data_IF_813613319779
#
_entry.id   IF_813613319779
#
_cell.length_a   1.000
_cell.length_b   1.000
_cell.length_c   1.000
_cell.angle_alpha   90.00
_cell.angle_beta   90.00
_cell.angle_gamma   90.00
#
_symmetry.space_group_name_H-M   'P 1'
#
loop_
_entity.id
_entity.type
_entity.pdbx_description
1 polymer ?
#
# COMPACT_ATOMS: atom_id res chain seq x y z
N UNK A 1 55.05 -1.30 17.65
CA UNK A 1 54.19 -0.71 16.89
C UNK A 1 53.12 -1.43 16.67
N UNK A 2 51.31 -1.09 17.20
CA UNK A 2 50.43 -2.20 16.85
C UNK A 2 50.02 -1.95 15.94
N UNK A 3 49.78 -3.13 14.90
CA UNK A 3 49.12 -3.26 14.10
C UNK A 3 47.43 -3.26 14.66
N UNK A 4 46.88 -1.68 14.55
CA UNK A 4 45.60 -1.51 14.27
C UNK A 4 44.70 -2.05 13.44
N UNK A 5 44.40 -2.89 13.41
CA UNK A 5 43.23 -4.11 13.09
C UNK A 5 41.97 -3.10 12.87
N UNK A 6 41.93 -2.73 11.33
CA UNK A 6 41.20 -2.20 10.91
C UNK A 6 39.71 -3.04 11.06
N UNK A 7 38.69 -2.67 12.35
CA UNK A 7 37.62 -3.26 12.51
C UNK A 7 36.52 -3.45 11.76
N UNK A 8 36.10 -4.54 10.64
CA UNK A 8 35.25 -4.19 9.59
C UNK A 8 34.02 -5.11 9.85
N UNK A 9 33.12 -4.46 10.62
CA UNK A 9 32.20 -4.97 11.13
C UNK A 9 30.92 -4.09 12.07
N UNK A 10 31.47 -2.29 12.40
CA UNK A 10 30.03 -1.91 13.10
C UNK A 10 29.20 -1.86 12.34
N UNK A 11 28.87 -1.36 11.01
CA UNK A 11 27.77 -0.51 10.33
C UNK A 11 27.16 -1.50 9.27
N UNK A 12 27.60 -2.92 8.88
CA UNK A 12 26.35 -3.60 8.05
C UNK A 12 25.27 -3.52 8.80
N UNK A 13 23.91 -2.77 7.84
CA UNK A 13 22.63 -2.76 8.09
C UNK A 13 22.18 -4.55 8.06
N UNK A 14 21.62 -5.08 9.26
CA UNK A 14 21.08 -6.95 9.28
C UNK A 14 19.94 -6.77 8.91
N UNK A 15 19.17 -7.84 8.72
CA UNK A 15 17.69 -8.40 8.56
C UNK A 15 17.44 -7.88 9.71
N UNK A 16 18.00 -8.43 10.87
CA UNK A 16 17.08 -7.93 12.27
C UNK A 16 16.86 -6.71 12.84
N UNK A 17 18.14 -5.87 12.37
CA UNK A 17 18.26 -4.80 12.47
C UNK A 17 17.30 -3.67 11.55
N UNK A 18 17.13 -3.88 10.16
CA UNK A 18 16.31 -3.76 9.42
C UNK A 18 15.05 -3.71 9.95
N UNK A 19 14.36 -4.97 10.09
CA UNK A 19 13.20 -5.36 10.61
C UNK A 19 12.91 -4.20 12.13
N UNK A 20 13.60 -4.46 13.05
CA UNK A 20 13.61 -3.31 14.31
C UNK A 20 13.03 -2.01 13.66
N UNK A 21 13.91 -1.24 12.91
CA UNK A 21 13.96 0.20 12.65
C UNK A 21 12.35 0.25 11.69
N UNK A 22 12.09 -0.97 10.95
CA UNK A 22 10.99 -0.81 10.21
C UNK A 22 9.82 -0.90 10.90
N UNK A 23 9.62 -1.76 11.94
CA UNK A 23 8.18 -1.82 12.51
C UNK A 23 8.53 -0.46 13.75
N UNK A 24 9.53 0.12 14.17
CA UNK A 24 9.50 1.42 15.32
C UNK A 24 8.85 2.12 14.47
N UNK A 25 9.12 2.14 12.65
CA UNK A 25 8.87 3.14 12.08
C UNK A 25 7.08 3.36 11.63
N UNK A 26 6.82 2.35 12.27
CA UNK A 26 5.25 2.49 11.74
C UNK A 26 4.07 2.22 12.93
N UNK A 27 4.82 2.07 14.36
CA UNK A 27 4.25 2.08 15.76
C UNK A 27 3.72 0.00 15.69
N UNK A 28 4.87 -0.40 15.40
CA UNK A 28 4.48 -2.02 15.13
C UNK A 28 5.74 -2.48 16.41
N UNK A 29 5.13 -3.78 17.25
CA UNK A 29 6.04 -4.27 17.96
C UNK A 29 7.71 -5.06 17.03
N UNK A 30 8.68 -4.73 17.92
CA UNK A 30 9.82 -4.79 17.10
C UNK A 30 10.04 -6.40 16.88
N UNK A 31 9.67 -6.93 17.65
CA UNK A 31 9.50 -8.54 17.71
C UNK A 31 8.44 -9.50 16.69
N UNK A 32 8.82 -10.37 15.69
CA UNK A 32 8.01 -11.30 15.06
C UNK A 32 6.66 -11.91 15.81
N UNK A 33 6.72 -11.55 17.57
CA UNK A 33 5.84 -12.10 18.23
C UNK A 33 5.21 -11.24 19.36
N UNK A 34 4.59 -11.15 20.03
CA UNK A 34 3.73 -10.38 21.27
C UNK A 34 3.69 -11.72 22.56
N UNK A 35 4.18 -11.24 23.47
CA UNK A 35 3.88 -11.94 24.77
C UNK A 35 2.73 -12.02 25.42
N UNK A 36 1.74 -12.84 25.36
CA UNK A 36 0.77 -12.21 26.22
C UNK A 36 0.53 -13.70 27.27
N UNK A 37 -0.02 -12.72 28.16
CA UNK A 37 -0.29 -13.60 29.80
C UNK A 37 -1.83 -14.18 29.59
N UNK A 38 -1.56 -15.35 29.50
CA UNK A 38 -3.10 -16.35 29.40
C UNK A 38 -3.09 -17.15 31.01
N UNK A 39 -4.03 -16.96 31.69
CA UNK A 39 -3.95 -17.33 32.83
C UNK A 39 -5.10 -18.28 33.54
N UNK A 40 -5.41 -19.13 34.34
CA UNK A 40 -6.98 -19.85 34.32
C UNK A 40 -7.63 -19.05 35.45
N UNK A 41 -9.13 -18.57 35.26
CA UNK A 41 -9.51 -18.21 36.30
C UNK A 41 -9.18 -18.87 37.97
N UNK A 42 -8.91 -18.03 38.66
CA UNK A 42 -8.99 -18.11 40.22
C UNK A 42 -8.59 -19.65 40.34
N UNK A 43 -6.97 -19.47 40.05
CA UNK A 43 -6.03 -20.33 41.26
C UNK A 43 -4.59 -21.18 39.98
N UNK A 44 -4.68 -21.33 39.61
CA UNK A 44 -4.11 -21.57 38.36
C UNK A 44 -2.80 -20.85 37.63
N UNK A 45 -1.22 -21.45 37.23
CA UNK A 45 -0.27 -21.06 37.12
C UNK A 45 -0.50 -20.25 35.60
N UNK A 46 -0.61 -18.59 35.64
CA UNK A 46 -0.10 -18.20 34.77
C UNK A 46 1.03 -18.99 33.66
N UNK A 47 0.69 -18.74 32.32
CA UNK A 47 1.19 -18.75 31.27
C UNK A 47 1.53 -18.03 30.32
N UNK A 48 2.72 -17.24 29.80
CA UNK A 48 3.41 -16.34 28.91
C UNK A 48 3.13 -17.34 27.31
N UNK A 49 2.72 -16.71 26.12
CA UNK A 49 2.20 -17.22 25.10
C UNK A 49 2.96 -16.39 24.12
N UNK A 50 3.86 -17.14 23.20
CA UNK A 50 4.40 -16.27 22.03
C UNK A 50 2.83 -15.85 20.64
N UNK A 51 2.42 -15.07 20.52
CA UNK A 51 1.59 -14.90 20.08
C UNK A 51 2.31 -14.14 18.52
N UNK A 52 2.11 -14.60 17.56
CA UNK A 52 2.73 -13.82 15.88
C UNK A 52 1.84 -12.49 16.26
N UNK A 53 2.54 -11.58 15.46
CA UNK A 53 2.10 -9.92 15.45
C UNK A 53 1.21 -9.92 14.33
N UNK A 54 1.35 -11.01 12.90
CA UNK A 54 1.09 -10.67 11.91
C UNK A 54 2.06 -10.02 10.42
N UNK A 55 2.87 -9.78 11.53
CA UNK A 55 4.06 -8.91 10.37
C UNK A 55 4.65 -10.26 9.61
N UNK A 56 4.95 -10.02 8.02
CA UNK A 56 5.63 -10.52 7.38
C UNK A 56 4.53 -11.50 6.78
N UNK A 57 3.42 -11.57 6.55
CA UNK A 57 2.45 -13.01 6.64
C UNK A 57 1.14 -12.72 5.85
N UNK A 58 1.41 -11.21 4.68
CA UNK A 58 0.25 -11.02 3.68
C UNK A 58 0.91 -12.11 2.39
N UNK A 59 -0.08 -12.37 2.29
CA UNK A 59 0.44 -13.73 1.18
C UNK A 59 0.26 -13.36 -0.08
N UNK A 60 0.04 -12.40 -0.28
CA UNK A 60 -0.47 -11.28 -1.57
C UNK A 60 0.92 -10.16 -1.61
N UNK A 61 1.80 -10.63 -0.89
CA UNK A 61 3.20 -9.63 -1.33
C UNK A 61 4.19 -10.36 -0.88
N UNK A 62 5.17 -9.81 -1.65
CA UNK A 62 6.84 -10.62 -1.22
C UNK A 62 8.22 -9.73 -2.07
N UNK A 63 8.66 -9.41 -0.58
CA UNK A 63 9.54 -8.18 -0.59
C UNK A 63 11.06 -8.95 -0.46
N UNK A 64 12.35 -8.45 -1.48
CA UNK A 64 13.43 -8.69 -1.80
C UNK A 64 14.15 -7.42 -1.25
N UNK A 65 14.97 -7.97 -0.52
CA UNK A 65 15.61 -6.30 0.18
C UNK A 65 17.11 -6.76 -0.48
N UNK A 66 17.68 -5.92 -1.06
CA UNK A 66 18.99 -6.13 -1.21
C UNK A 66 19.92 -4.97 -0.36
N UNK A 67 20.48 -5.31 0.64
CA UNK A 67 21.13 -4.43 1.51
C UNK A 67 22.61 -3.62 1.11
N UNK A 68 23.00 -4.53 0.10
CA UNK A 68 24.46 -4.01 -0.89
C UNK A 68 23.86 -3.13 -1.78
N UNK A 69 23.14 -3.57 -2.95
CA UNK A 69 22.84 -2.65 -3.68
C UNK A 69 21.92 -1.41 -3.01
N UNK A 70 21.07 -1.63 -2.18
CA UNK A 70 20.19 -0.29 -1.40
C UNK A 70 19.06 -0.33 -2.44
N UNK A 71 18.83 -1.62 -2.90
CA UNK A 71 17.24 -1.36 -3.61
C UNK A 71 16.51 -2.75 -2.79
N UNK A 72 15.16 -2.40 -2.88
CA UNK A 72 13.98 -3.32 -2.45
C UNK A 72 13.33 -3.12 -3.45
N UNK A 73 12.73 -4.78 -4.11
CA UNK A 73 11.88 -5.03 -4.73
C UNK A 73 10.57 -5.68 -4.28
N UNK A 74 9.69 -4.80 -4.54
CA UNK A 74 8.14 -5.63 -3.75
C UNK A 74 7.21 -6.39 -5.06
N UNK A 75 7.06 -7.36 -4.68
CA UNK A 75 5.98 -8.08 -5.91
C UNK A 75 4.85 -8.12 -5.07
N UNK A 76 3.72 -7.43 -5.49
CA UNK A 76 2.16 -7.57 -5.28
C UNK A 76 1.26 -8.47 -6.08
N UNK A 77 0.54 -9.32 -5.49
CA UNK A 77 -0.16 -10.43 -6.14
C UNK A 77 -1.99 -10.12 -6.33
N UNK A 78 -2.26 -9.87 -7.43
CA UNK A 78 -3.89 -9.10 -7.30
C UNK A 78 -3.92 -10.42 -8.61
N UNK A 79 -5.39 -11.05 -8.05
CA UNK A 79 -6.38 -11.62 -9.09
C UNK A 79 -7.36 -11.01 -9.91
N UNK A 80 -6.57 -10.80 -10.77
CA UNK A 80 -7.57 -9.69 -11.67
C UNK A 80 -8.86 -10.20 -12.40
N UNK A 81 -9.98 -10.20 -12.39
CA UNK A 81 -11.30 -11.20 -12.61
C UNK A 81 -11.52 -10.13 -13.98
N UNK A 82 -11.55 -11.07 -15.01
CA UNK A 82 -11.87 -10.66 -16.65
C UNK A 82 -13.77 -10.27 -16.56
N UNK A 83 -13.94 -11.07 -15.93
CA UNK A 83 -15.75 -10.81 -15.98
C UNK A 83 -16.19 -11.20 -16.87
N UNK A 84 -17.42 -10.22 -17.54
CA UNK A 84 -17.94 -10.14 -18.51
C UNK A 84 -17.15 -9.28 -19.67
N UNK A 85 -15.80 -8.58 -19.17
CA UNK A 85 -14.82 -7.81 -20.20
C UNK A 85 -14.51 -8.42 -21.32
N UNK A 86 -14.33 -7.94 -22.13
CA UNK A 86 -13.62 -8.11 -23.60
C UNK A 86 -12.62 -8.58 -23.17
N UNK A 87 -11.62 -9.36 -24.14
CA UNK A 87 -10.54 -9.34 -23.87
C UNK A 87 -9.47 -8.69 -24.11
N UNK A 88 -9.85 -8.04 -24.84
CA UNK A 88 -9.14 -6.62 -24.92
C UNK A 88 -9.29 -5.54 -23.92
N UNK A 89 -10.19 -5.34 -23.39
CA UNK A 89 -10.70 -4.52 -22.10
C UNK A 89 -10.09 -4.95 -21.21
N UNK A 90 -10.08 -6.06 -20.54
CA UNK A 90 -9.42 -7.15 -19.77
C UNK A 90 -7.72 -6.70 -20.39
N UNK A 91 -7.22 -7.20 -20.79
CA UNK A 91 -5.77 -6.73 -21.06
C UNK A 91 -5.38 -5.50 -20.64
N UNK A 92 -6.13 -4.26 -21.66
CA UNK A 92 -6.00 -2.78 -21.02
C UNK A 92 -6.28 -2.55 -19.72
N UNK A 93 -7.13 -2.75 -18.80
CA UNK A 93 -7.68 -2.62 -17.42
C UNK A 93 -6.52 -2.99 -16.70
N UNK A 94 -6.27 -4.07 -16.42
CA UNK A 94 -5.04 -4.80 -16.31
C UNK A 94 -3.98 -3.81 -16.39
N UNK A 95 -3.40 -4.27 -17.34
CA UNK A 95 -2.20 -3.23 -17.59
C UNK A 95 -2.23 -1.93 -17.02
N UNK A 96 -3.20 -1.29 -17.17
CA UNK A 96 -3.48 0.17 -16.14
C UNK A 96 -2.77 0.02 -14.89
N UNK A 97 -3.68 -1.10 -14.48
CA UNK A 97 -4.01 -0.63 -12.67
C UNK A 97 -2.49 -1.49 -12.23
N UNK A 98 -2.02 -2.47 -13.47
CA UNK A 98 -0.60 -2.94 -12.69
C UNK A 98 0.78 -1.63 -12.80
N UNK A 99 0.18 -0.59 -13.79
CA UNK A 99 1.26 0.43 -14.37
C UNK A 99 1.05 1.60 -12.98
N UNK A 100 -0.31 1.41 -12.97
CA UNK A 100 -0.69 2.32 -11.65
C UNK A 100 0.31 2.36 -10.46
N UNK A 101 -0.05 1.10 -9.52
CA UNK A 101 0.34 0.68 -8.44
C UNK A 101 1.95 0.43 -8.64
N UNK A 102 2.64 0.15 -9.65
CA UNK A 102 3.84 0.67 -9.83
C UNK A 102 4.42 2.14 -10.05
N UNK A 103 4.11 3.01 -10.59
CA UNK A 103 3.96 4.26 -10.40
C UNK A 103 4.07 5.21 -8.96
N UNK A 104 2.70 4.47 -8.29
CA UNK A 104 2.37 5.51 -7.44
C UNK A 104 2.99 5.00 -6.02
N UNK A 105 3.42 3.66 -5.83
CA UNK A 105 4.07 2.57 -4.84
C UNK A 105 5.42 2.83 -5.11
N UNK A 106 6.44 2.93 -6.31
CA UNK A 106 7.44 2.67 -6.11
C UNK A 106 8.16 4.30 -5.58
N UNK A 107 9.07 4.24 -4.76
CA UNK A 107 9.33 5.37 -4.07
C UNK A 107 10.91 5.17 -3.69
N UNK A 108 11.37 5.83 -2.28
CA UNK A 108 12.74 5.66 -1.78
C UNK A 108 11.82 5.31 -0.11
N UNK A 109 12.63 4.77 0.54
CA UNK A 109 12.49 4.70 1.82
C UNK A 109 13.87 4.91 2.80
N UNK A 110 13.72 5.48 3.65
CA UNK A 110 14.98 5.40 4.67
C UNK A 110 14.59 4.43 6.12
N UNK A 111 15.63 2.95 6.43
CA UNK A 111 15.24 2.72 7.38
C UNK A 111 17.37 2.76 8.24
N UNK A 112 16.77 2.89 9.48
CA UNK A 112 17.85 2.95 9.91
C UNK A 112 19.10 3.88 9.39
N UNK A 113 18.59 5.08 9.04
CA UNK A 113 19.87 6.25 7.99
C UNK A 113 20.13 5.67 6.67
N UNK A 114 19.55 4.30 6.71
CA UNK A 114 20.17 3.51 5.08
C UNK A 114 19.01 4.09 4.05
N UNK A 115 18.79 5.11 3.12
CA UNK A 115 18.30 5.19 1.99
C UNK A 115 17.88 4.06 0.98
N UNK A 116 16.93 3.75 0.44
CA UNK A 116 16.79 2.49 -0.39
C UNK A 116 15.69 2.72 -1.67
N UNK A 117 16.21 2.80 -2.76
CA UNK A 117 14.97 3.08 -4.18
C UNK A 117 14.41 1.10 -3.89
N UNK A 118 12.71 1.91 -3.63
CA UNK A 118 11.90 1.01 -3.77
C UNK A 118 10.95 0.76 -5.03
N UNK A 119 11.08 -0.70 -5.84
CA UNK A 119 9.99 -0.76 -6.96
C UNK A 119 8.81 -1.77 -6.25
N UNK A 120 7.95 -1.07 -6.88
CA UNK A 120 6.69 -1.87 -6.18
C UNK A 120 6.00 -2.28 -7.94
N UNK A 121 6.00 -3.98 -8.20
CA UNK A 121 5.53 -4.62 -9.52
C UNK A 121 4.35 -5.54 -9.21
N UNK A 122 3.14 -4.71 -9.07
CA UNK A 122 1.99 -5.73 -9.51
C UNK A 122 2.02 -6.42 -10.72
N UNK A 123 1.30 -7.80 -10.36
CA UNK A 123 1.58 -9.29 -11.07
C UNK A 123 0.44 -9.73 -10.79
N UNK A 124 0.11 -10.51 -11.78
CA UNK A 124 -1.30 -11.15 -11.84
C UNK A 124 -0.80 -12.55 -11.23
N UNK A 125 -1.99 -13.26 -10.43
CA UNK A 125 -2.07 -14.38 -9.73
C UNK A 125 -2.90 -15.05 -9.63
N UNK A 126 -3.35 -16.27 -10.01
CA UNK A 126 -4.94 -16.75 -10.25
C UNK A 126 -5.45 -17.29 -9.08
N UNK A 127 -4.74 -17.36 -7.80
CA UNK A 127 -4.71 -18.31 -6.59
C UNK A 127 -4.92 -17.11 -5.83
N UNK A 128 -5.72 -18.21 -4.65
CA UNK A 128 -6.57 -17.39 -3.55
C UNK A 128 -5.78 -17.12 -2.58
N UNK A 129 -4.08 -16.84 -2.76
CA UNK A 129 -3.38 -16.34 -1.74
C UNK A 129 -2.92 -14.38 -2.58
N UNK A 130 -3.99 -13.98 -3.62
CA UNK A 130 -3.89 -13.02 -4.37
C UNK A 130 -4.48 -11.57 -4.03
N UNK A 131 -4.93 -10.70 -3.89
CA UNK A 131 -6.01 -9.90 -3.61
C UNK A 131 -7.07 -9.91 -4.81
N UNK A 132 -8.08 -10.45 -4.58
CA UNK A 132 -9.12 -10.60 -5.84
C UNK A 132 -9.70 -8.71 -6.04
N UNK A 133 -9.38 -8.58 -7.79
CA UNK A 133 -9.84 -7.50 -7.78
C UNK A 133 -11.30 -7.87 -8.93
N UNK A 134 -11.88 -6.97 -9.08
CA UNK A 134 -13.25 -7.32 -9.84
C UNK A 134 -12.90 -6.09 -11.19
N UNK A 135 -12.50 -6.11 -12.54
CA UNK A 135 -11.92 -5.01 -13.50
C UNK A 135 -13.44 -5.04 -13.89
N UNK A 136 -13.95 -3.42 -13.94
CA UNK A 136 -15.27 -2.99 -14.50
C UNK A 136 -15.20 -1.79 -15.47
N UNK A 137 -15.93 -1.54 -16.42
CA UNK A 137 -15.93 -0.50 -17.26
C UNK A 137 -17.52 0.23 -16.93
N UNK A 138 -17.46 1.38 -16.98
CA UNK A 138 -18.23 2.64 -16.49
C UNK A 138 -18.41 3.41 -18.34
N UNK A 139 -19.91 2.86 -18.57
CA UNK A 139 -19.77 3.79 -19.93
C UNK A 139 -20.79 4.78 -20.08
N UNK A 140 -21.42 4.72 -18.74
CA UNK A 140 -22.42 5.75 -18.87
C UNK A 140 -21.14 7.35 -18.27
N UNK A 141 -21.67 8.66 -18.97
CA UNK A 141 -20.85 9.70 -19.00
C UNK A 141 -20.92 10.34 -17.15
N UNK A 142 -21.71 9.56 -16.34
CA UNK A 142 -21.74 9.87 -14.91
C UNK A 142 -20.45 9.26 -14.48
N UNK A 143 -19.64 9.17 -13.20
CA UNK A 143 -18.62 8.72 -12.71
C UNK A 143 -19.13 7.74 -11.65
N UNK A 144 -18.50 6.15 -12.11
CA UNK A 144 -19.39 5.40 -10.98
C UNK A 144 -17.42 5.04 -10.12
N UNK A 145 -17.62 5.23 -8.48
CA UNK A 145 -16.78 4.92 -7.61
C UNK A 145 -16.22 3.50 -7.49
N UNK A 146 -14.89 3.32 -7.47
CA UNK A 146 -14.34 2.17 -7.29
C UNK A 146 -13.88 2.01 -5.61
N UNK A 147 -13.90 0.55 -5.84
CA UNK A 147 -14.15 0.73 -4.21
C UNK A 147 -13.18 -0.87 -3.78
N UNK A 148 -12.23 -0.54 -2.72
CA UNK A 148 -11.97 -1.73 -2.30
C UNK A 148 -11.85 -2.11 -0.43
N UNK A 149 -12.89 -2.31 0.03
CA UNK A 149 -13.43 -2.40 1.07
C UNK A 149 -12.16 -3.19 2.33
N UNK A 150 -11.52 -4.31 1.68
CA UNK A 150 -10.22 -5.14 1.84
C UNK A 150 -10.64 -5.85 3.19
N UNK A 151 -12.00 -6.11 3.48
CA UNK A 151 -12.77 -7.20 4.14
C UNK A 151 -12.90 -8.45 3.65
N UNK A 152 -12.59 -10.24 3.99
CA UNK A 152 -13.00 -10.52 4.11
C UNK A 152 -14.11 -11.27 3.19
N UNK A 153 -14.05 -11.71 1.96
CA UNK A 153 -15.31 -12.49 1.25
C UNK A 153 -15.88 -10.77 0.44
N UNK A 154 -15.10 -9.89 -0.02
CA UNK A 154 -15.54 -8.88 -0.38
C UNK A 154 -14.75 -8.84 -1.74
N UNK A 155 -14.53 -8.66 -2.85
CA UNK A 155 -14.05 -8.10 -4.05
C UNK A 155 -13.29 -6.83 -4.04
N UNK A 156 -12.14 -6.46 -4.32
CA UNK A 156 -11.73 -5.07 -4.55
C UNK A 156 -12.59 -4.77 -6.08
N UNK A 157 -13.20 -3.67 -6.32
CA UNK A 157 -13.53 -3.02 -7.89
C UNK A 157 -13.04 -2.04 -8.32
N UNK A 158 -12.23 -2.15 -9.58
CA UNK A 158 -11.43 -1.24 -10.14
C UNK A 158 -12.18 -0.80 -11.30
N UNK A 159 -12.97 0.31 -11.62
CA UNK A 159 -13.41 1.36 -12.29
C UNK A 159 -13.40 1.85 -13.82
N UNK A 160 -12.98 1.43 -14.50
CA UNK A 160 -12.79 2.34 -15.46
C UNK A 160 -13.92 3.38 -16.31
N UNK A 161 -13.59 4.71 -16.38
CA UNK A 161 -14.72 5.76 -16.86
C UNK A 161 -14.79 5.95 -18.33
N UNK A 162 -15.27 4.83 -19.14
CA UNK A 162 -15.22 4.89 -20.30
C UNK A 162 -15.83 6.05 -21.09
N UNK A 163 -16.99 6.03 -20.14
CA UNK A 163 -18.28 6.86 -20.39
C UNK A 163 -17.81 8.63 -20.49
N UNK A 164 -16.99 8.92 -19.69
CA UNK A 164 -16.76 10.11 -19.47
C UNK A 164 -16.02 10.66 -20.54
N UNK A 165 -15.49 9.94 -21.51
CA UNK A 165 -15.39 10.18 -23.20
C UNK A 165 -16.51 11.34 -23.71
N UNK A 166 -17.68 11.01 -23.23
CA UNK A 166 -19.12 11.94 -23.90
C UNK A 166 -19.03 13.69 -23.26
N UNK A 167 -17.81 13.50 -22.10
CA UNK A 167 -17.38 14.82 -21.59
C UNK A 167 -16.30 14.98 -22.40
N UNK A 168 -15.87 14.64 -23.24
CA UNK A 168 -14.94 15.54 -23.88
C UNK A 168 -13.93 15.17 -23.10
N UNK A 169 -13.90 14.52 -22.13
CA UNK A 169 -12.16 13.92 -21.46
C UNK A 169 -11.51 13.54 -22.34
N UNK A 170 -10.16 13.22 -22.47
CA UNK A 170 -9.19 12.31 -23.37
C UNK A 170 -9.11 11.24 -22.57
N UNK A 171 -8.84 10.30 -23.29
CA UNK A 171 -8.79 8.52 -23.21
C UNK A 171 -7.71 9.02 -22.16
N UNK A 172 -6.67 9.37 -22.46
CA UNK A 172 -5.11 10.17 -21.32
C UNK A 172 -5.52 10.09 -19.95
N UNK A 173 -6.11 11.03 -20.13
CA UNK A 173 -7.01 11.32 -18.82
C UNK A 173 -8.01 10.40 -17.97
N UNK A 174 -8.67 9.85 -18.45
CA UNK A 174 -9.27 8.87 -18.48
C UNK A 174 -8.64 7.11 -17.66
N UNK A 175 -7.51 6.88 -18.61
CA UNK A 175 -6.55 6.02 -18.24
C UNK A 175 -5.79 6.27 -17.17
N UNK A 176 -5.03 7.69 -16.84
CA UNK A 176 -4.25 8.31 -15.97
C UNK A 176 -4.87 8.70 -14.61
N UNK A 177 -6.60 8.74 -14.54
CA UNK A 177 -7.33 8.55 -13.25
C UNK A 177 -7.15 7.18 -12.99
N UNK A 178 -7.70 6.04 -13.83
CA UNK A 178 -7.96 4.81 -13.22
C UNK A 178 -6.06 3.98 -13.44
N UNK A 179 -5.23 4.30 -13.78
CA UNK A 179 -4.04 4.34 -12.87
C UNK A 179 -3.68 4.56 -11.31
N UNK A 180 -4.42 5.55 -11.13
CA UNK A 180 -3.96 6.54 -9.71
C UNK A 180 -5.47 5.84 -9.05
N UNK A 181 -6.18 5.97 -9.87
CA UNK A 181 -7.43 5.08 -8.40
C UNK A 181 -7.26 3.56 -8.56
N UNK A 182 -6.40 2.83 -9.31
CA UNK A 182 -6.12 1.48 -8.86
C UNK A 182 -5.28 1.30 -7.82
N UNK A 183 -4.35 2.22 -7.67
CA UNK A 183 -3.12 2.36 -6.82
C UNK A 183 -4.07 2.49 -5.32
N UNK A 184 -4.51 3.78 -5.27
CA UNK A 184 -5.22 3.89 -4.03
C UNK A 184 -6.39 2.80 -3.39
N UNK A 185 -7.13 2.07 -4.26
CA UNK A 185 -7.58 1.01 -3.90
C UNK A 185 -6.61 -0.22 -3.14
N UNK A 186 -5.73 -0.50 -4.37
CA UNK A 186 -4.73 -1.47 -3.83
C UNK A 186 -4.01 -1.19 -2.37
N UNK A 187 -3.90 0.17 -1.88
CA UNK A 187 -3.34 1.01 -1.10
C UNK A 187 -4.38 0.40 0.46
N UNK A 188 -5.68 0.65 -0.18
CA UNK A 188 -6.86 -0.31 1.26
C UNK A 188 -6.33 -1.69 1.92
N UNK A 189 -5.86 -2.49 0.26
CA UNK A 189 -5.46 -3.69 1.23
C UNK A 189 -4.28 -3.36 2.54
N UNK A 190 -3.35 -2.73 1.79
CA UNK A 190 -2.27 -2.47 2.47
C UNK A 190 -2.47 -1.92 4.23
N UNK A 191 -3.13 -0.81 3.88
CA UNK A 191 -3.53 -0.39 4.89
C UNK A 191 -4.47 -0.84 5.90
N UNK A 192 -5.43 -1.24 5.68
CA UNK A 192 -6.71 -2.75 6.02
C UNK A 192 -5.57 -3.66 6.60
N UNK A 193 -5.00 -4.35 6.19
CA UNK A 193 -3.79 -5.48 7.05
C UNK A 193 -2.85 -4.73 8.03
N UNK A 194 -2.56 -3.61 8.08
CA UNK A 194 -2.02 -2.84 9.00
C UNK A 194 -2.22 -2.32 10.21
N UNK A 195 -3.43 -1.53 9.56
CA UNK A 195 -4.28 -0.55 10.98
C UNK A 195 -5.72 -0.48 10.68
N UNK A 196 -6.17 -1.65 9.78
CA UNK A 196 -7.79 -1.95 10.15
C UNK A 196 -8.47 -1.02 10.01
N UNK A 197 -9.48 -0.48 9.90
CA UNK A 197 -10.72 0.05 9.74
C UNK A 197 -10.46 1.51 9.69
N UNK A 198 -9.80 1.60 11.21
CA UNK A 198 -9.70 3.44 11.04
C UNK A 198 -8.64 3.92 10.44
N UNK A 199 -7.49 2.74 9.96
CA UNK A 199 -6.85 3.65 8.89
C UNK A 199 -7.26 3.37 7.48
N UNK A 200 -8.00 2.80 7.34
CA UNK A 200 -8.15 2.16 5.92
C UNK A 200 -9.03 3.18 5.23
N UNK A 201 -10.32 3.33 5.76
CA UNK A 201 -11.98 3.57 5.10
C UNK A 201 -11.65 4.88 6.11
N UNK A 202 -11.05 5.19 6.97
CA UNK A 202 -10.65 6.96 7.71
C UNK A 202 -9.82 7.63 6.89
N UNK A 203 -9.08 6.82 5.53
CA UNK A 203 -8.20 7.78 4.57
C UNK A 203 -7.10 8.28 5.65
N UNK A 204 -6.18 7.66 6.43
CA UNK A 204 -5.45 8.13 7.58
C UNK A 204 -6.16 9.49 8.22
N UNK A 205 -6.72 9.05 8.51
CA UNK A 205 -7.66 10.43 9.50
C UNK A 205 -8.43 11.40 9.27
N UNK A 206 -7.91 11.56 7.08
CA UNK A 206 -8.76 12.40 6.64
C UNK A 206 -10.41 12.63 6.42
N UNK A 207 -11.19 11.14 6.50
CA UNK A 207 -12.46 11.21 6.53
C UNK A 207 -12.89 10.70 7.96
N UNK A 208 -14.11 10.41 8.44
CA UNK A 208 -14.53 9.82 8.91
C UNK A 208 -14.95 7.80 8.58
N UNK A 209 -14.21 7.17 9.07
CA UNK A 209 -14.24 5.45 8.79
C UNK A 209 -15.59 4.92 8.14
N UNK A 210 -16.73 5.24 9.31
CA UNK A 210 -17.96 4.91 9.06
C UNK A 210 -18.64 5.51 7.94
N UNK A 211 -18.67 7.14 7.86
CA UNK A 211 -19.66 8.03 6.84
C UNK A 211 -18.43 8.35 5.57
N UNK A 212 -17.57 7.99 5.48
CA UNK A 212 -16.79 8.33 4.29
C UNK A 212 -16.48 9.98 3.88
N UNK A 213 -17.18 10.69 4.81
CA UNK A 213 -17.27 12.38 4.76
C UNK A 213 -15.64 12.75 5.30
N UNK A 214 -15.35 13.96 4.49
CA UNK A 214 -13.99 14.40 4.90
C UNK A 214 -14.44 15.21 6.31
N UNK A 215 -13.41 15.56 7.30
CA UNK A 215 -13.73 15.90 7.95
C UNK A 215 -13.27 17.25 8.37
N UNK A 216 -13.87 17.96 8.98
CA UNK A 216 -13.55 19.68 9.29
C UNK A 216 -12.24 19.89 9.58
N UNK A 217 -11.21 19.50 10.01
CA UNK A 217 -10.06 19.75 10.21
C UNK A 217 -9.13 18.70 8.98
N UNK A 218 -9.27 18.49 8.02
CA UNK A 218 -9.00 18.09 6.72
C UNK A 218 -8.51 19.36 5.94
N UNK A 219 -7.22 19.49 5.29
CA UNK A 219 -6.62 20.52 4.64
C UNK A 219 -7.45 20.33 3.29
N UNK A 220 -7.20 21.59 2.60
CA UNK A 220 -7.51 21.35 1.01
C UNK A 220 -6.13 20.87 0.45
N UNK A 221 -5.58 21.03 -0.66
CA UNK A 221 -5.22 20.56 -1.73
C UNK A 221 -3.20 21.58 -0.94
N UNK A 222 -2.21 20.72 -1.15
CA UNK A 222 -1.91 21.60 -1.29
C UNK A 222 -0.84 22.65 -2.49
N UNK A 223 -0.18 23.55 -2.31
CA UNK A 223 0.15 24.25 -3.64
C UNK A 223 1.53 23.65 -4.24
N UNK A 224 1.90 23.00 -3.81
CA UNK A 224 3.18 22.35 -3.70
C UNK A 224 3.67 20.50 -3.52
N UNK A 225 4.70 20.04 -3.59
CA UNK A 225 4.89 19.07 -3.06
C UNK A 225 4.39 17.76 -3.17
N UNK A 226 4.10 16.66 -2.80
CA UNK A 226 3.60 15.39 -3.19
C UNK A 226 2.39 14.88 -2.10
N UNK A 227 1.42 14.72 -3.21
CA UNK A 227 -0.01 14.22 -2.13
C UNK A 227 -0.03 13.16 -1.96
N UNK A 228 0.09 12.65 -0.37
CA UNK A 228 -0.73 11.04 -0.02
C UNK A 228 -1.86 10.38 -0.75
N UNK A 229 -1.01 10.06 -1.17
CA UNK A 229 -1.93 8.83 -2.34
C UNK A 229 -3.35 8.77 -1.66
N UNK A 230 -3.28 7.96 -0.08
CA UNK A 230 -4.03 7.31 0.58
C UNK A 230 -4.98 8.81 1.22
N UNK A 231 -4.94 9.58 1.91
CA UNK A 231 -5.65 10.67 2.34
C UNK A 231 -6.49 11.48 1.26
N UNK A 232 -7.75 11.89 1.90
CA UNK A 232 -8.68 13.05 0.90
C UNK A 232 -7.97 14.35 1.53
N UNK A 233 -8.25 15.51 0.18
CA UNK A 233 -8.02 16.74 0.94
C UNK A 233 -9.39 17.59 0.10
N UNK A 234 -9.87 18.49 1.24
CA UNK A 234 -11.09 19.57 1.17
C UNK A 234 -10.98 20.23 -0.08
N UNK A 235 -11.47 19.96 -1.13
CA UNK A 235 -11.84 20.81 -2.67
C UNK A 235 -12.31 22.26 -2.28
N UNK A 236 -13.03 22.49 -1.01
CA UNK A 236 -14.01 23.91 -0.57
C UNK A 236 -12.69 24.80 -0.35
N UNK A 237 -11.82 24.28 0.60
CA UNK A 237 -10.84 25.34 1.44
C UNK A 237 -9.73 25.16 0.33
N UNK A 238 -9.76 24.35 -0.71
CA UNK A 238 -8.19 24.75 -1.33
C UNK A 238 -8.90 23.66 -2.82
N UNK A 239 -9.03 24.11 -4.02
CA UNK A 239 -9.25 23.39 -5.09
C UNK A 239 -7.59 22.76 -5.56
N UNK A 240 -7.59 21.47 -5.91
CA UNK A 240 -6.30 20.55 -7.01
C UNK A 240 -6.21 21.75 -8.33
N UNK A 241 -4.82 21.64 -8.19
CA UNK A 241 -3.79 22.06 -9.49
C UNK A 241 -4.44 21.26 -11.10
N UNK A 242 -4.16 21.49 -12.16
CA UNK A 242 -4.68 21.02 -13.55
C UNK A 242 -3.68 19.82 -13.46
N UNK A 243 -4.36 18.45 -13.15
CA UNK A 243 -3.39 17.07 -13.53
C UNK A 243 -2.90 16.43 -11.88
N UNK A 244 -2.65 17.60 -11.18
CA UNK A 244 -1.69 17.65 -9.90
C UNK A 244 -2.53 16.42 -8.66
N UNK A 245 -3.36 15.56 -9.06
CA UNK A 245 -3.56 14.60 -8.74
C UNK A 245 -2.81 13.25 -8.96
N UNK A 246 -2.66 13.40 -10.42
CA UNK A 246 -2.15 12.25 -11.26
C UNK A 246 -0.25 12.55 -11.73
N UNK A 247 0.13 14.22 -11.00
CA UNK A 247 1.70 13.89 -11.35
C UNK A 247 2.20 14.24 -9.55
N UNK A 248 1.16 14.09 -9.00
CA UNK A 248 1.96 14.81 -7.66
C UNK A 248 1.57 13.28 -6.44
N UNK A 249 0.64 12.77 -6.49
CA UNK A 249 0.35 11.97 -6.00
C UNK A 249 1.51 10.61 -5.97
N UNK A 250 1.55 9.91 -4.58
CA UNK A 250 2.64 8.83 -4.33
C UNK A 250 1.88 8.16 -3.04
N UNK A 251 2.51 6.97 -2.66
CA UNK A 251 2.21 6.13 -1.51
C UNK A 251 3.64 7.23 -0.56
N UNK A 252 3.20 7.19 0.72
CA UNK A 252 4.17 8.21 1.68
C UNK A 252 4.93 7.11 2.05
N UNK A 253 6.09 7.14 2.01
CA UNK A 253 7.23 6.61 2.80
C UNK A 253 6.97 5.37 4.06
N UNK A 254 5.56 6.40 5.08
CA UNK A 254 4.85 5.35 6.37
C UNK A 254 4.16 4.11 5.30
N UNK A 255 3.79 4.14 4.04
CA UNK A 255 2.61 3.39 3.50
C UNK A 255 3.29 2.24 3.03
N UNK A 256 4.50 2.54 1.94
CA UNK A 256 6.17 1.70 1.82
C UNK A 256 6.56 0.72 2.75
N UNK A 257 6.61 1.03 4.05
CA UNK A 257 7.31 0.50 4.92
C UNK A 257 6.27 -0.31 5.49
N UNK A 258 4.61 0.31 5.59
CA UNK A 258 3.59 -0.67 5.65
C UNK A 258 3.74 -2.32 5.11
N UNK A 259 3.34 -1.34 3.77
CA UNK A 259 3.81 -2.58 3.00
C UNK A 259 4.43 -3.51 2.78
N UNK A 260 6.10 -3.31 3.39
CA UNK A 260 7.19 -4.03 3.37
C UNK A 260 6.75 -5.20 4.91
N UNK A 261 6.48 -4.26 5.67
CA UNK A 261 6.14 -4.90 7.29
C UNK A 261 4.63 -5.85 6.74
N UNK A 262 4.49 -5.80 5.83
CA UNK A 262 2.94 -6.83 5.11
C UNK A 262 3.56 -8.24 4.87
N UNK A 263 4.62 -7.76 3.96
CA UNK A 263 4.91 -8.88 2.85
C UNK A 263 6.25 -10.06 3.21
N UNK A 264 5.53 -10.92 2.94
CA UNK A 264 7.31 -12.00 3.36
C UNK A 264 8.35 -11.51 2.63
N UNK A 265 9.30 -11.18 3.46
CA UNK A 265 10.41 -10.59 3.31
C UNK A 265 12.10 -11.83 3.18
N UNK A 266 12.67 -11.43 1.83
CA UNK A 266 13.54 -12.38 1.19
C UNK A 266 14.88 -11.27 1.84
N UNK A 267 15.72 -11.33 2.49
CA UNK A 267 17.25 -10.65 2.86
C UNK A 267 18.27 -11.16 1.75
N UNK A 268 19.12 -10.14 0.96
CA UNK A 268 20.37 -9.89 0.34
C UNK A 268 21.08 -9.36 0.77
N UNK A 269 22.15 -9.92 1.66
CA UNK A 269 23.41 -9.33 2.42
C UNK A 269 24.83 -9.14 1.42
#
# INVERSE_FOLDING_TARGET
MDLASASPQKNALTLERFEEHLHKAIDKPTTNFRMIRVGPSRQGRRREIKVHNGAHRATWAKTIINSRLRTISINVFLNFKQNNLSQADYRKLKALAMEGIKQYWSNTITVDGVRFNVIVNALHKSSRDAIPVDLKIEDSPDYSRSINPAILGIDASFIYQRGQSANRIPEKQIDNDFKLVSAHEFGHSVLMYVGGISLSWGHKGSTNPLFQNIKSSTPGYPMSGNLDLMKYYDKNKQKEEKFQRVNDSIAMEIDIKRLIWSSEILWKA
#
